data_IF_400480574972
#
_entry.id   IF_400480574972
#
_cell.length_a   1.000
_cell.length_b   1.000
_cell.length_c   1.000
_cell.angle_alpha   90.00
_cell.angle_beta   90.00
_cell.angle_gamma   90.00
#
_symmetry.space_group_name_H-M   'P 1'
#
loop_
_entity.id
_entity.type
_entity.pdbx_description
1 polymer ?
#
# COMPACT_ATOMS: atom_id res chain seq x y z
N UNK A 1 11.13 -0.76 20.53
CA UNK A 1 10.27 0.16 19.72
C UNK A 1 8.84 0.08 20.34
N UNK A 2 7.82 0.09 20.28
CA UNK A 2 6.50 0.14 20.86
C UNK A 2 5.69 -0.78 19.92
N UNK A 3 4.34 -1.11 20.15
CA UNK A 3 3.72 -1.15 18.80
C UNK A 3 3.27 -0.21 17.97
N UNK A 4 2.38 1.02 18.17
CA UNK A 4 2.16 1.96 17.58
C UNK A 4 3.62 1.86 16.56
N UNK A 5 4.54 2.62 17.02
CA UNK A 5 5.81 2.79 16.02
C UNK A 5 5.57 1.99 15.23
N UNK A 6 6.02 0.52 15.34
CA UNK A 6 5.67 -0.58 14.75
C UNK A 6 4.89 -0.57 13.52
N UNK A 7 3.50 -0.21 14.14
CA UNK A 7 2.28 -0.23 13.06
C UNK A 7 2.82 1.05 11.89
N UNK A 8 2.91 1.98 12.54
CA UNK A 8 3.14 3.51 11.53
C UNK A 8 4.31 2.96 10.73
N UNK A 9 5.43 2.10 11.09
CA UNK A 9 6.62 1.94 9.93
C UNK A 9 5.54 0.73 9.05
N UNK A 10 5.07 -0.17 9.35
CA UNK A 10 4.56 -0.57 8.49
C UNK A 10 3.42 -0.27 7.92
N UNK A 11 2.48 0.71 7.75
CA UNK A 11 1.69 1.93 7.43
C UNK A 11 2.43 2.30 6.30
N UNK A 12 3.78 3.34 6.95
CA UNK A 12 4.42 4.01 5.90
C UNK A 12 5.03 3.15 4.82
N UNK A 13 5.47 1.74 4.90
CA UNK A 13 6.05 1.06 3.74
C UNK A 13 5.18 0.67 3.18
N UNK A 14 3.72 0.19 3.46
CA UNK A 14 2.80 -0.10 2.40
C UNK A 14 2.74 1.19 1.45
N UNK A 15 2.20 2.23 2.02
CA UNK A 15 1.99 3.55 1.62
C UNK A 15 3.18 3.46 0.21
N UNK A 16 4.40 3.62 0.53
CA UNK A 16 5.44 3.80 -0.22
C UNK A 16 5.16 2.94 -1.48
N UNK A 17 4.89 1.50 -0.92
CA UNK A 17 4.68 0.65 -2.13
C UNK A 17 3.58 1.01 -2.95
N UNK A 18 2.57 1.59 -2.24
CA UNK A 18 1.27 1.63 -3.23
C UNK A 18 1.65 3.37 -4.18
N UNK A 19 2.36 3.90 -3.95
CA UNK A 19 3.08 5.22 -4.24
C UNK A 19 4.15 4.45 -5.81
N UNK A 20 4.67 3.81 -5.46
CA UNK A 20 5.81 3.23 -6.58
C UNK A 20 4.55 2.61 -7.28
N UNK A 21 3.76 1.47 -7.34
CA UNK A 21 2.88 0.96 -8.09
C UNK A 21 2.23 1.98 -8.74
N UNK A 22 1.65 3.10 -8.41
CA UNK A 22 1.38 3.97 -8.63
C UNK A 22 1.66 4.68 -10.40
N UNK A 23 3.13 5.03 -9.47
CA UNK A 23 4.26 5.81 -10.52
C UNK A 23 4.32 4.27 -11.97
N UNK A 24 4.36 3.37 -11.62
CA UNK A 24 4.42 1.98 -12.29
C UNK A 24 3.52 1.92 -13.50
N UNK A 25 2.08 2.31 -12.58
CA UNK A 25 0.53 2.28 -13.85
C UNK A 25 0.62 3.62 -14.66
N UNK A 26 1.39 4.70 -13.93
CA UNK A 26 0.99 5.93 -15.13
C UNK A 26 1.76 5.25 -16.44
N UNK A 27 2.70 4.43 -16.26
CA UNK A 27 3.13 4.40 -17.57
C UNK A 27 3.07 3.26 -18.07
N UNK A 28 2.50 2.35 -17.44
CA UNK A 28 1.58 0.83 -18.27
C UNK A 28 0.67 0.63 -17.46
N UNK A 29 -0.29 1.15 -18.00
CA UNK A 29 -1.91 1.16 -17.92
C UNK A 29 -2.43 -0.08 -18.06
N UNK A 30 -2.01 -0.79 -19.19
CA UNK A 30 -2.61 -1.90 -19.51
C UNK A 30 -2.23 -3.03 -18.65
N UNK A 31 -1.38 -3.18 -17.71
CA UNK A 31 -1.07 -4.13 -16.48
C UNK A 31 -1.76 -4.55 -15.66
N UNK A 32 -2.25 -5.61 -16.11
CA UNK A 32 -3.77 -5.96 -15.69
C UNK A 32 -2.75 -6.25 -14.22
N UNK A 33 -2.59 -7.38 -14.29
CA UNK A 33 -1.59 -7.96 -12.60
C UNK A 33 -1.19 -7.01 -12.20
N UNK A 34 -0.45 -5.93 -12.50
CA UNK A 34 -0.56 -4.13 -11.48
C UNK A 34 -1.37 -4.09 -10.72
N UNK A 35 -2.53 -3.92 -12.15
CA UNK A 35 -3.51 -3.23 -11.23
C UNK A 35 -3.95 -4.21 -10.20
N UNK A 36 -3.98 -5.40 -10.14
CA UNK A 36 -4.83 -6.43 -9.23
C UNK A 36 -3.69 -6.29 -7.75
N UNK A 37 -2.44 -5.87 -7.85
CA UNK A 37 -2.02 -6.73 -7.46
C UNK A 37 -2.18 -5.17 -5.86
N UNK A 38 -1.76 -3.58 -7.09
CA UNK A 38 -2.17 -2.36 -6.32
C UNK A 38 -3.72 -2.43 -5.49
N UNK A 39 -4.93 -3.13 -6.36
CA UNK A 39 -5.73 -3.28 -5.93
C UNK A 39 -5.94 -3.84 -4.19
N UNK A 40 -5.19 -5.02 -4.00
CA UNK A 40 -5.05 -6.08 -2.89
C UNK A 40 -4.49 -5.15 -2.05
N UNK A 41 -3.35 -4.82 -2.36
CA UNK A 41 -2.87 -3.60 -1.12
C UNK A 41 -2.79 -2.84 -0.69
N UNK A 42 -4.15 -2.26 -1.84
CA UNK A 42 -4.66 -0.90 -0.98
C UNK A 42 -5.73 -1.01 -0.21
N UNK A 43 -6.59 -2.58 -0.13
CA UNK A 43 -7.37 -2.98 0.22
C UNK A 43 -7.10 -3.85 1.64
N UNK A 44 -5.69 -3.69 1.81
CA UNK A 44 -4.64 -4.36 2.84
C UNK A 44 -4.40 -2.76 3.55
N UNK A 45 -3.73 -2.08 2.92
CA UNK A 45 -3.85 -0.28 3.35
C UNK A 45 -4.95 0.22 4.67
N UNK A 46 -5.96 -0.10 3.62
CA UNK A 46 -7.48 0.47 4.20
C UNK A 46 -7.82 0.04 5.44
N UNK A 47 -7.66 -1.48 5.81
CA UNK A 47 -8.08 -2.27 6.85
C UNK A 47 -6.82 -2.27 7.90
N UNK A 48 -5.04 -2.12 7.81
CA UNK A 48 -4.03 -1.41 8.39
C UNK A 48 -4.37 -0.39 8.73
N UNK A 49 -4.45 0.68 8.67
CA UNK A 49 -4.94 1.99 8.53
C UNK A 49 -6.48 2.29 9.96
N UNK A 50 -7.21 1.60 9.41
CA UNK A 50 -8.27 1.61 10.11
C UNK A 50 -8.38 0.97 11.75
N UNK A 51 -7.56 0.25 11.71
CA UNK A 51 -6.80 -0.73 12.94
C UNK A 51 -5.94 0.24 13.56
N UNK A 52 -5.41 0.83 12.85
CA UNK A 52 -4.72 2.14 13.59
C UNK A 52 -4.58 3.28 14.00
N UNK A 53 -5.98 3.70 13.52
CA UNK A 53 -7.11 4.87 13.86
C UNK A 53 -7.70 4.60 15.37
#
# INVERSE_FOLDING_TARGET
MNKRETALMRLSAVQFTLWEMHLYLDTHPWDIRMVEQHNRIEARYRTMRKAFE
#
